data_IF_917696121795
#
_entry.id   IF_917696121795
#
_cell.length_a   1.000
_cell.length_b   1.000
_cell.length_c   1.000
_cell.angle_alpha   90.00
_cell.angle_beta   90.00
_cell.angle_gamma   90.00
#
_symmetry.space_group_name_H-M   'P 1'
#
loop_
_entity.id
_entity.type
_entity.pdbx_description
1 polymer ?
#
# COMPACT_ATOMS: atom_id res chain seq x y z
N UNK A 1 23.11 6.65 0.59
CA UNK A 1 22.15 5.90 1.40
C UNK A 1 22.10 5.62 2.26
N UNK A 2 21.60 6.32 3.24
CA UNK A 2 21.98 6.00 4.87
C UNK A 2 21.39 4.31 5.39
N UNK A 3 22.23 3.58 6.04
CA UNK A 3 22.17 2.70 6.76
C UNK A 3 21.02 2.12 7.58
N UNK A 4 19.97 3.39 7.63
CA UNK A 4 19.03 3.83 8.58
C UNK A 4 17.89 2.52 7.71
N UNK A 5 18.32 2.77 6.39
CA UNK A 5 17.20 2.52 5.61
C UNK A 5 17.03 0.20 5.65
N UNK A 6 18.03 -0.40 6.33
CA UNK A 6 18.63 -1.61 6.10
C UNK A 6 17.91 -2.06 7.07
N UNK A 7 17.40 -0.91 8.37
CA UNK A 7 16.36 -1.68 9.40
C UNK A 7 15.09 -2.03 9.14
N UNK A 8 14.42 -1.56 8.64
CA UNK A 8 13.10 -1.55 7.97
C UNK A 8 12.95 -2.73 6.53
N UNK A 9 13.41 -2.84 6.10
CA UNK A 9 14.40 -3.49 4.60
C UNK A 9 14.64 -4.89 5.76
N UNK A 10 15.43 -5.11 6.50
CA UNK A 10 15.50 -6.15 7.17
C UNK A 10 14.93 -6.84 7.93
N UNK A 11 14.24 -5.96 8.85
CA UNK A 11 12.69 -6.48 9.63
C UNK A 11 11.47 -7.05 8.59
N UNK A 12 11.24 -6.23 7.25
CA UNK A 12 10.68 -7.16 6.50
C UNK A 12 11.22 -8.49 5.78
N UNK A 13 12.14 -7.90 5.77
CA UNK A 13 12.50 -9.39 5.07
C UNK A 13 13.02 -10.95 6.41
N UNK A 14 13.06 -10.31 7.76
CA UNK A 14 12.69 -11.51 8.62
C UNK A 14 11.25 -11.94 9.23
N UNK A 15 10.37 -11.19 8.45
CA UNK A 15 8.87 -11.21 8.37
C UNK A 15 8.34 -11.61 7.63
N UNK A 16 9.00 -11.65 6.06
CA UNK A 16 8.29 -12.23 5.03
C UNK A 16 8.34 -13.84 4.97
N UNK A 17 9.14 -14.72 5.75
CA UNK A 17 8.22 -16.03 6.02
C UNK A 17 7.56 -16.54 6.93
N UNK A 18 6.97 -15.12 7.58
CA UNK A 18 5.59 -15.49 8.70
C UNK A 18 4.36 -14.90 7.75
N UNK A 19 4.38 -14.43 6.60
CA UNK A 19 3.25 -13.62 5.70
C UNK A 19 2.76 -15.06 5.43
N UNK A 20 1.66 -15.04 5.56
CA UNK A 20 0.70 -15.99 4.85
C UNK A 20 0.59 -15.39 3.08
N UNK A 21 0.66 -16.05 2.22
CA UNK A 21 0.92 -16.13 0.83
C UNK A 21 -0.79 -15.89 0.51
N UNK A 22 -1.06 -14.73 -1.04
CA UNK A 22 -1.91 -14.30 -1.31
C UNK A 22 -2.98 -15.92 -1.57
N UNK A 23 -4.22 -15.68 -1.10
CA UNK A 23 -5.05 -17.09 -1.50
C UNK A 23 -5.36 -16.70 -3.10
N UNK A 24 -5.10 -15.99 -3.39
CA UNK A 24 -5.61 -15.92 -5.06
C UNK A 24 -4.07 -16.33 -5.86
N UNK A 25 -3.39 -15.95 -5.61
CA UNK A 25 -2.23 -16.53 -6.19
C UNK A 25 -1.61 -17.89 -5.86
N UNK A 26 -1.95 -18.83 -4.49
CA UNK A 26 -1.76 -19.97 -4.58
C UNK A 26 -2.89 -20.76 -5.34
N UNK A 27 -4.09 -20.05 -5.64
CA UNK A 27 -5.33 -21.09 -6.07
C UNK A 27 -4.52 -20.60 -7.50
N UNK A 28 -3.98 -19.70 -8.39
CA UNK A 28 -3.47 -19.76 -9.56
C UNK A 28 -2.47 -20.39 -9.86
N UNK A 29 -2.21 -21.33 -8.83
CA UNK A 29 -0.81 -21.96 -8.91
C UNK A 29 -1.43 -23.24 -8.61
N UNK A 30 -2.49 -23.66 -8.53
CA UNK A 30 -3.34 -24.90 -8.38
C UNK A 30 -3.16 -25.22 -6.58
N UNK A 31 -2.62 -24.89 -5.57
CA UNK A 31 -1.99 -24.81 -4.36
C UNK A 31 -3.50 -24.36 -3.22
N UNK A 32 -4.70 -25.37 -3.90
CA UNK A 32 -5.67 -25.18 -3.56
C UNK A 32 -6.02 -25.54 -1.69
N UNK A 33 -5.32 -26.29 -0.97
CA UNK A 33 -5.57 -26.38 0.34
C UNK A 33 -4.42 -25.53 1.27
N UNK A 34 -3.27 -24.83 0.48
CA UNK A 34 -2.48 -23.68 1.07
C UNK A 34 -3.61 -22.10 0.82
N UNK A 35 -4.16 -22.30 -0.15
CA UNK A 35 -5.33 -20.96 -0.17
C UNK A 35 -6.09 -21.20 0.75
N UNK A 36 -6.60 -22.32 0.96
CA UNK A 36 -7.55 -22.52 2.03
C UNK A 36 -7.38 -22.12 3.55
N UNK A 37 -5.93 -22.86 4.50
CA UNK A 37 -5.48 -22.46 4.68
C UNK A 37 -5.04 -20.78 5.10
N UNK A 38 -4.76 -20.30 4.10
CA UNK A 38 -4.18 -18.64 4.17
C UNK A 38 -5.73 -17.78 4.11
N UNK A 39 -6.78 -18.46 3.72
CA UNK A 39 -7.97 -17.61 3.70
C UNK A 39 -8.80 -17.88 5.00
N UNK A 40 -8.40 -19.46 5.83
CA UNK A 40 -8.65 -19.28 7.10
C UNK A 40 -8.01 -18.62 8.16
N UNK A 41 -6.97 -18.32 7.74
CA UNK A 41 -6.35 -17.40 8.66
C UNK A 41 -6.93 -15.78 8.44
N UNK A 42 -6.80 -15.51 7.38
CA UNK A 42 -7.16 -14.24 7.21
C UNK A 42 -8.19 -13.78 7.75
N UNK A 43 -9.27 -14.50 7.85
CA UNK A 43 -11.05 -14.51 7.45
C UNK A 43 -11.42 -15.02 9.34
N UNK A 44 -10.50 -16.13 9.79
CA UNK A 44 -10.69 -16.54 11.07
C UNK A 44 -12.10 -17.46 11.24
N UNK A 45 -11.90 -18.34 10.11
CA UNK A 45 -13.06 -18.85 9.64
C UNK A 45 -12.42 -20.58 9.98
N UNK A 46 -13.21 -21.60 9.85
CA UNK A 46 -12.88 -23.06 9.68
C UNK A 46 -12.73 -22.99 8.31
N UNK A 47 -11.21 -24.22 8.28
CA UNK A 47 -11.61 -24.86 6.64
C UNK A 47 -12.14 -25.00 5.99
N UNK A 48 -13.63 -25.76 6.59
CA UNK A 48 -14.61 -26.19 6.19
C UNK A 48 -15.87 -25.31 5.63
N UNK A 49 -15.75 -24.10 6.09
CA UNK A 49 -16.76 -23.38 5.75
C UNK A 49 -17.47 -23.21 4.58
N UNK A 50 -18.33 -22.85 4.09
CA UNK A 50 -18.52 -22.95 2.49
C UNK A 50 -18.36 -21.81 2.04
N UNK A 51 -18.86 -20.64 2.49
CA UNK A 51 -18.15 -19.77 1.93
C UNK A 51 -16.28 -19.48 1.22
N UNK A 52 -15.86 -20.54 2.22
CA UNK A 52 -14.14 -20.31 1.27
C UNK A 52 -14.24 -20.89 0.54
N UNK A 53 -14.87 -21.98 0.21
CA UNK A 53 -15.12 -22.86 -0.49
C UNK A 53 -16.09 -22.44 -2.03
N UNK A 54 -16.78 -21.13 -1.47
CA UNK A 54 -17.03 -20.46 -2.72
C UNK A 54 -16.21 -19.21 -3.38
N UNK A 55 -15.06 -18.96 -2.31
CA UNK A 55 -14.58 -17.47 -2.95
C UNK A 55 -13.10 -18.65 -3.53
N UNK A 56 -13.15 -19.83 -3.41
CA UNK A 56 -11.54 -20.40 -4.12
C UNK A 56 -12.28 -21.02 -5.57
N UNK A 57 -13.50 -21.00 -6.06
CA UNK A 57 -14.39 -22.05 -7.18
C UNK A 57 -14.42 -20.42 -8.03
N UNK A 58 -14.36 -19.21 -7.25
CA UNK A 58 -14.42 -18.38 -7.92
C UNK A 58 -13.58 -18.09 -9.23
N UNK A 59 -14.31 -18.14 -10.84
CA UNK A 59 -13.19 -18.23 -12.04
C UNK A 59 -12.07 -16.85 -11.89
N UNK A 60 -10.74 -17.53 -11.76
CA UNK A 60 -9.55 -16.93 -11.84
C UNK A 60 -9.40 -16.18 -13.65
N UNK A 61 -9.85 -17.10 -14.19
CA UNK A 61 -9.85 -16.60 -15.82
C UNK A 61 -11.76 -16.81 -16.45
N UNK A 62 -11.10 -15.82 -17.73
CA UNK A 62 -11.07 -15.50 -18.88
C UNK A 62 -11.84 -14.06 -19.18
N UNK A 63 -11.94 -13.06 -19.06
CA UNK A 63 -12.27 -11.86 -20.21
C UNK A 63 -11.35 -11.49 -21.14
N UNK A 64 -11.36 -11.89 -22.10
CA UNK A 64 -10.13 -11.97 -23.26
C UNK A 64 -10.07 -10.45 -23.98
N UNK A 65 -11.18 -10.73 -24.30
CA UNK A 65 -11.87 -9.47 -25.47
C UNK A 65 -12.46 -8.06 -25.29
N UNK A 66 -12.80 -8.26 -24.03
CA UNK A 66 -13.06 -6.72 -23.31
C UNK A 66 -11.76 -6.23 -22.72
N UNK A 67 -10.82 -6.99 -22.10
CA UNK A 67 -9.77 -7.20 -21.95
C UNK A 67 -8.76 -5.56 -22.12
N UNK A 68 -8.77 -5.29 -23.39
CA UNK A 68 -7.92 -4.37 -24.19
C UNK A 68 -8.89 -2.53 -23.35
N UNK A 69 -10.12 -2.39 -23.71
CA UNK A 69 -10.84 -1.03 -23.19
C UNK A 69 -11.27 -1.30 -22.34
N UNK A 70 -11.49 -2.54 -21.33
CA UNK A 70 -11.02 -2.31 -20.12
C UNK A 70 -9.77 -2.08 -19.30
N UNK A 71 -8.72 -2.48 -19.93
CA UNK A 71 -7.42 -1.97 -19.68
C UNK A 71 -7.28 -0.53 -19.77
N UNK A 72 -7.60 0.00 -20.65
CA UNK A 72 -7.63 1.24 -21.14
C UNK A 72 -8.42 2.34 -20.21
N UNK A 73 -9.37 1.86 -19.86
CA UNK A 73 -9.90 2.71 -18.75
C UNK A 73 -9.39 2.99 -17.55
N UNK A 74 -9.25 1.46 -17.11
CA UNK A 74 -8.64 1.09 -16.14
C UNK A 74 -7.07 2.09 -15.82
N UNK A 75 -6.67 1.63 -16.76
CA UNK A 75 -5.15 2.69 -17.05
C UNK A 75 -5.19 3.91 -16.80
N UNK A 76 -6.16 4.34 -17.52
CA UNK A 76 -6.34 6.09 -17.80
C UNK A 76 -7.13 6.44 -16.50
N UNK A 77 -7.91 5.31 -15.70
CA UNK A 77 -8.46 5.77 -14.47
C UNK A 77 -7.35 5.92 -13.26
N UNK A 78 -6.21 5.09 -13.51
CA UNK A 78 -4.87 5.12 -12.59
C UNK A 78 -4.18 6.10 -12.59
N UNK A 79 -3.92 6.25 -14.09
CA UNK A 79 -3.03 7.56 -14.58
C UNK A 79 -3.08 8.71 -14.10
N UNK A 80 -4.35 9.10 -13.93
CA UNK A 80 -5.47 10.34 -13.64
C UNK A 80 -5.65 10.21 -12.25
N UNK A 81 -5.08 9.46 -11.22
CA UNK A 81 -5.69 9.33 -10.40
C UNK A 81 -4.24 9.71 -9.46
N UNK A 82 -3.14 8.97 -10.24
CA UNK A 82 -1.67 9.18 -9.76
C UNK A 82 -1.25 10.72 -10.22
N UNK A 83 -1.76 11.40 -11.67
CA UNK A 83 -1.51 12.66 -11.95
C UNK A 83 -2.24 14.01 -10.91
N UNK A 84 -3.07 13.40 -10.42
CA UNK A 84 -4.04 13.78 -9.66
C UNK A 84 -3.19 14.45 -7.97
N UNK A 85 -3.10 13.39 -7.73
CA UNK A 85 -2.59 13.27 -6.54
C UNK A 85 -1.09 13.61 -6.36
N UNK A 86 -0.49 13.82 -7.41
CA UNK A 86 0.95 14.57 -7.52
C UNK A 86 0.62 15.67 -8.22
N UNK A 87 -0.55 16.67 -8.64
CA UNK A 87 -0.50 17.78 -8.80
C UNK A 87 -0.90 18.67 -7.95
N UNK A 88 -2.04 18.21 -6.95
CA UNK A 88 -1.63 18.61 -5.32
C UNK A 88 -0.55 19.43 -4.51
N UNK A 89 0.21 19.37 -5.39
CA UNK A 89 1.93 19.31 -5.00
C UNK A 89 2.26 18.84 -3.76
N UNK A 90 2.25 17.66 -3.39
CA UNK A 90 2.18 17.10 -2.08
C UNK A 90 3.48 16.64 -1.90
N UNK A 91 4.26 16.14 -3.06
CA UNK A 91 5.30 16.06 -2.93
C UNK A 91 6.29 17.40 -2.74
N UNK A 92 6.47 18.13 -3.20
CA UNK A 92 6.53 19.70 -2.93
C UNK A 92 6.55 20.18 -1.75
N UNK A 93 5.12 20.40 -1.07
CA UNK A 93 5.07 20.28 0.52
C UNK A 93 6.21 18.98 1.72
N UNK A 94 6.48 17.79 1.01
CA UNK A 94 6.92 17.29 1.86
C UNK A 94 8.66 17.57 1.72
N UNK A 95 8.45 17.68 0.61
CA UNK A 95 10.55 18.06 0.86
C UNK A 95 10.55 19.86 0.57
N UNK A 96 10.01 20.74 0.76
CA UNK A 96 9.98 21.77 0.87
C UNK A 96 9.42 22.51 1.32
N UNK A 97 8.80 22.10 2.65
CA UNK A 97 7.66 22.48 3.85
C UNK A 97 9.04 23.16 4.52
N UNK A 98 10.21 22.36 4.86
CA UNK A 98 11.27 23.27 6.51
C UNK A 98 11.68 24.36 5.72
N UNK A 99 12.12 24.44 3.96
CA UNK A 99 12.42 25.69 3.35
C UNK A 99 11.67 26.92 3.27
N UNK A 100 10.04 26.85 3.10
CA UNK A 100 9.29 27.34 2.92
C UNK A 100 9.23 27.91 4.73
N UNK A 101 8.94 27.79 5.60
CA UNK A 101 9.01 27.68 6.43
C UNK A 101 9.76 28.43 7.42
N UNK A 102 11.29 28.37 6.77
CA UNK A 102 12.38 29.08 7.00
C UNK A 102 12.20 30.41 6.61
N UNK A 103 11.34 30.37 5.35
CA UNK A 103 11.61 32.05 4.22
C UNK A 103 10.26 32.84 4.89
N UNK A 104 9.24 32.65 5.74
CA UNK A 104 8.49 32.91 6.17
C UNK A 104 8.60 33.07 7.81
N UNK A 105 9.75 33.19 8.21
CA UNK A 105 10.28 34.07 9.70
C UNK A 105 9.96 33.08 10.98
N UNK A 106 10.90 31.93 10.99
CA UNK A 106 11.65 30.79 11.87
C UNK A 106 13.09 30.88 11.65
N UNK A 107 13.99 31.62 12.22
CA UNK A 107 15.28 31.54 11.75
C UNK A 107 15.93 30.60 13.12
N UNK A 108 16.03 29.63 13.38
CA UNK A 108 16.76 29.08 13.87
C UNK A 108 17.27 27.32 12.96
N UNK A 109 18.26 26.53 13.76
CA UNK A 109 18.59 25.31 13.38
C UNK A 109 17.35 24.70 13.86
N UNK A 110 17.25 24.49 15.20
CA UNK A 110 16.11 23.64 15.55
C UNK A 110 14.72 24.09 15.34
N UNK A 111 14.14 25.08 14.40
CA UNK A 111 12.91 24.71 13.69
C UNK A 111 12.48 24.40 12.45
N UNK A 112 13.52 23.97 11.53
CA UNK A 112 13.24 22.82 10.64
C UNK A 112 13.07 21.62 11.16
N UNK A 113 13.42 20.89 12.48
CA UNK A 113 13.31 19.81 12.83
C UNK A 113 11.50 19.78 13.72
N UNK A 114 11.71 20.96 14.31
CA UNK A 114 9.88 21.20 15.01
C UNK A 114 9.09 21.17 13.78
N UNK A 115 9.44 21.88 12.89
CA UNK A 115 8.35 21.90 11.89
C UNK A 115 8.38 20.92 10.98
N UNK A 116 8.93 20.00 10.39
CA UNK A 116 8.92 18.77 10.17
C UNK A 116 8.45 17.69 10.99
N UNK A 117 8.89 17.81 12.03
CA UNK A 117 7.84 17.20 12.98
C UNK A 117 5.93 17.57 13.50
N UNK A 118 5.89 18.71 13.65
CA UNK A 118 4.44 19.27 13.71
C UNK A 118 3.55 18.35 12.24
N UNK A 119 4.47 18.69 10.96
CA UNK A 119 3.99 18.52 9.68
C UNK A 119 3.33 16.82 9.70
N UNK A 120 4.45 15.81 10.67
CA UNK A 120 4.44 14.51 10.55
C UNK A 120 3.08 14.56 11.37
N UNK A 121 2.80 14.93 12.31
CA UNK A 121 1.84 15.21 13.25
C UNK A 121 0.23 15.12 12.75
N UNK A 122 0.58 16.53 11.54
CA UNK A 122 -0.94 16.80 11.14
C UNK A 122 -0.95 15.85 9.87
N UNK A 123 -0.08 15.47 9.29
CA UNK A 123 -0.56 14.30 8.40
C UNK A 123 -0.71 12.68 8.96
N UNK A 124 -0.21 12.43 10.61
CA UNK A 124 -0.90 11.57 11.25
C UNK A 124 -2.73 11.57 11.21
N UNK A 125 -2.82 12.80 11.74
CA UNK A 125 -4.26 13.30 12.89
C UNK A 125 -4.80 13.18 11.64
N UNK A 126 -4.78 13.81 10.41
CA UNK A 126 -5.35 13.77 8.89
C UNK A 126 -5.38 12.15 8.06
N UNK A 127 -4.69 11.15 8.64
CA UNK A 127 -4.86 10.15 7.99
C UNK A 127 -6.02 8.88 9.58
N UNK A 128 -5.73 9.83 10.88
CA UNK A 128 -7.21 9.00 11.50
C UNK A 128 -8.46 9.29 11.34
N UNK A 129 -8.79 10.83 10.75
CA UNK A 129 -10.22 10.88 10.36
C UNK A 129 -10.52 10.98 8.59
#
# INVERSE_FOLDING_TARGET
>A
MSGAQLIPGGLLALGAPFLSGSPRWLVSRDRNDDAVKSLSKIRNLPADHPYLMEVLKLPLHTKRVSLVLEFLDLFALCSSLFAWQNATGINAINYYSPTIFKSISVTGMHASLLTTGVYGIIKLLGALF
#
